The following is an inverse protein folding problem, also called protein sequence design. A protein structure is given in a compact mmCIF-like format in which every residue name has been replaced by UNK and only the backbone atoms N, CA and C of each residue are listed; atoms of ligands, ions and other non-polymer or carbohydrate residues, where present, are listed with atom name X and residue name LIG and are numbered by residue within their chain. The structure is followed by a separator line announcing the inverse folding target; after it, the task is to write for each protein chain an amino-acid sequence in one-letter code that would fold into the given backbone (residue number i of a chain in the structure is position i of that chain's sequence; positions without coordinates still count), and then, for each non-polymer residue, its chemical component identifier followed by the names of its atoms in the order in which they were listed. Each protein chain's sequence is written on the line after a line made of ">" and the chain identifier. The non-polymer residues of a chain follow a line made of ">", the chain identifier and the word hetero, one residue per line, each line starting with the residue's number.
data_IF_693337320109
#
_entry.id   IF_693337320109
#
_cell.length_a   1.000
_cell.length_b   1.000
_cell.length_c   1.000
_cell.angle_alpha   90.00
_cell.angle_beta   90.00
_cell.angle_gamma   90.00
#
_symmetry.space_group_name_H-M   'P 1'
#
loop_
_entity.id
_entity.type
_entity.pdbx_description
1 polymer ?
#
# COMPACT_ATOMS: atom_id res chain seq x y z
N UNK A 1 -17.00 16.21 18.04
CA UNK A 1 -16.91 15.48 18.45
C UNK A 1 -19.06 15.32 17.71
N UNK A 2 -18.66 14.55 17.10
CA UNK A 2 -20.39 14.02 17.40
C UNK A 2 -20.27 13.61 15.54
N UNK A 3 -19.90 12.35 15.43
CA UNK A 3 -19.91 11.56 13.84
C UNK A 3 -21.68 11.54 13.63
N UNK A 4 -21.94 11.58 11.94
CA UNK A 4 -22.93 11.43 12.42
C UNK A 4 -23.35 9.55 12.13
N UNK A 5 -24.80 9.45 12.24
CA UNK A 5 -24.65 8.01 12.28
C UNK A 5 -24.76 7.23 10.80
N UNK A 6 -24.40 6.07 10.76
CA UNK A 6 -23.96 5.21 9.64
C UNK A 6 -25.18 4.78 9.21
N UNK A 7 -26.47 5.26 8.90
CA UNK A 7 -27.29 4.53 9.37
C UNK A 7 -28.50 4.21 8.31
N UNK A 8 -28.14 5.40 7.22
CA UNK A 8 -28.78 5.75 6.22
C UNK A 8 -28.37 6.03 4.72
N UNK A 9 -27.73 5.08 3.90
CA UNK A 9 -27.50 4.44 2.71
C UNK A 9 -28.05 3.16 2.96
N UNK A 10 -28.99 2.96 2.09
CA UNK A 10 -29.69 1.49 1.79
C UNK A 10 -28.76 0.47 1.20
N UNK A 11 -27.66 0.60 0.59
CA UNK A 11 -26.74 0.10 -0.31
C UNK A 11 -25.47 -0.10 0.37
N UNK A 12 -24.86 -0.37 1.43
CA UNK A 12 -23.51 -0.20 1.71
C UNK A 12 -23.71 -1.65 2.19
N UNK A 13 -22.30 -2.21 0.84
CA UNK A 13 -22.43 -3.78 0.95
C UNK A 13 -21.79 -4.10 1.86
N UNK A 14 -22.40 -5.44 2.72
CA UNK A 14 -22.67 -5.85 3.98
C UNK A 14 -21.90 -7.39 4.29
N UNK A 15 -20.37 -6.94 3.21
CA UNK A 15 -18.98 -8.19 3.27
C UNK A 15 -17.92 -7.35 4.03
N UNK A 16 -17.10 -8.31 4.47
CA UNK A 16 -15.68 -7.89 4.13
C UNK A 16 -15.10 -7.09 3.23
N UNK A 17 -14.91 -5.63 2.74
CA UNK A 17 -14.25 -5.22 2.10
C UNK A 17 -12.84 -5.77 2.28
N UNK A 18 -11.95 -6.11 1.09
CA UNK A 18 -10.91 -6.30 0.71
C UNK A 18 -10.59 -5.52 -0.08
N UNK A 19 -9.13 -4.78 0.61
CA UNK A 19 -8.68 -3.66 0.32
C UNK A 19 -6.92 -4.17 -0.06
N UNK A 20 -6.48 -4.00 -0.85
CA UNK A 20 -4.68 -3.84 -0.92
C UNK A 20 -3.89 -3.17 -0.21
N UNK A 21 -3.10 -3.56 -0.12
CA UNK A 21 -1.86 -2.80 1.05
C UNK A 21 -0.86 -1.85 -0.02
N UNK A 22 -1.15 -0.39 0.06
CA UNK A 22 -0.27 0.54 -0.18
C UNK A 22 1.09 1.12 0.53
N UNK A 23 2.36 0.96 -0.11
CA UNK A 23 3.27 2.08 0.79
C UNK A 23 4.26 2.43 0.26
N UNK A 24 4.82 3.74 0.53
CA UNK A 24 5.79 4.48 -0.27
C UNK A 24 6.56 5.26 0.95
N UNK A 25 7.73 5.28 0.20
CA UNK A 25 9.15 5.78 1.14
C UNK A 25 10.12 6.92 0.34
N UNK A 26 10.26 8.32 0.60
CA UNK A 26 10.78 9.31 0.23
C UNK A 26 11.89 9.54 0.62
N UNK A 27 13.44 9.34 0.17
CA UNK A 27 14.47 8.92 0.87
C UNK A 27 15.22 10.45 0.38
N UNK A 28 14.94 11.28 1.26
CA UNK A 28 16.25 12.32 0.97
C UNK A 28 17.43 12.52 0.68
N UNK A 29 17.99 11.49 1.93
CA UNK A 29 19.52 11.11 1.36
C UNK A 29 19.28 9.93 0.23
N UNK A 30 20.29 9.67 -1.03
CA UNK A 30 19.97 8.58 -1.91
C UNK A 30 20.98 7.82 -1.58
N UNK A 31 22.00 8.01 -0.32
CA UNK A 31 22.50 6.27 0.35
C UNK A 31 21.33 5.43 0.99
N UNK A 32 20.08 5.53 1.21
CA UNK A 32 18.78 5.35 2.06
C UNK A 32 18.37 4.33 1.01
N UNK A 33 18.49 3.37 1.44
CA UNK A 33 17.20 2.23 0.83
C UNK A 33 16.08 2.03 0.27
N UNK A 34 15.90 2.81 -0.03
CA UNK A 34 13.99 3.47 -0.89
C UNK A 34 13.19 1.39 -0.83
N UNK A 35 13.71 0.67 -1.76
CA UNK A 35 13.05 -0.26 -2.18
C UNK A 35 12.66 -0.97 -1.08
N UNK A 36 14.27 -1.34 -0.27
CA UNK A 36 14.00 -2.25 0.84
C UNK A 36 13.25 -2.07 2.26
N UNK A 37 13.20 -0.44 1.98
CA UNK A 37 12.05 0.19 2.87
C UNK A 37 10.67 -0.40 2.89
N UNK A 38 10.09 -0.32 1.39
CA UNK A 38 8.76 -0.50 1.03
C UNK A 38 8.61 -2.04 0.76
N UNK A 39 9.35 -2.76 1.37
CA UNK A 39 9.66 -4.09 0.80
C UNK A 39 9.44 -4.61 2.44
N UNK A 40 9.66 -4.06 3.62
CA UNK A 40 9.51 -4.25 4.77
C UNK A 40 7.90 -3.83 5.58
N UNK A 41 7.49 -2.50 4.47
CA UNK A 41 6.06 -2.25 4.72
C UNK A 41 5.33 -2.91 4.16
N UNK A 42 5.18 -3.65 2.89
CA UNK A 42 4.22 -4.26 2.09
C UNK A 42 4.37 -5.76 2.84
N UNK A 43 5.34 -6.25 3.61
CA UNK A 43 5.27 -7.56 4.35
C UNK A 43 4.82 -7.46 5.33
N UNK A 44 4.96 -6.16 6.17
CA UNK A 44 3.81 -6.15 7.03
C UNK A 44 2.25 -6.16 7.09
N UNK A 45 2.01 -5.11 5.60
CA UNK A 45 0.53 -5.62 5.41
C UNK A 45 0.31 -6.50 4.65
N UNK A 46 0.97 -7.92 4.67
CA UNK A 46 0.61 -9.05 3.87
C UNK A 46 -0.70 -9.95 4.15
N UNK A 47 -1.13 -9.36 5.44
CA UNK A 47 -2.62 -9.67 6.04
C UNK A 47 -3.42 -9.04 4.89
N UNK A 48 -3.20 -7.80 4.04
CA UNK A 48 -4.36 -7.61 3.03
C UNK A 48 -4.41 -7.90 1.82
N UNK A 49 -3.72 -8.44 1.95
CA UNK A 49 -3.36 -9.10 0.47
C UNK A 49 -1.95 -10.63 -0.08
N UNK A 50 -2.79 -12.04 -0.30
CA UNK A 50 -1.39 -12.38 -0.37
C UNK A 50 -1.43 -13.23 -1.60
N UNK A 51 -2.25 -12.51 -2.82
CA UNK A 51 -2.26 -12.81 -4.46
C UNK A 51 -0.94 -12.14 -5.00
N UNK A 52 -0.58 -11.43 -4.61
CA UNK A 52 0.26 -10.50 -5.34
C UNK A 52 1.13 -9.18 -4.68
N UNK A 53 2.09 -9.00 -5.15
CA UNK A 53 3.05 -7.47 -4.86
C UNK A 53 3.95 -6.94 -5.39
N UNK A 54 4.14 -5.68 -5.40
CA UNK A 54 5.16 -4.99 -6.17
C UNK A 54 5.47 -3.29 -5.98
N UNK A 55 7.14 -3.46 -6.19
CA UNK A 55 7.56 -2.02 -6.04
C UNK A 55 8.39 -1.37 -6.88
N UNK A 56 7.68 -0.07 -7.58
CA UNK A 56 8.32 0.36 -8.29
C UNK A 56 9.48 1.48 -7.42
N UNK A 57 10.89 1.72 -7.77
CA UNK A 57 11.55 2.58 -7.18
C UNK A 57 12.07 3.70 -8.35
N UNK A 58 12.40 4.77 -8.09
CA UNK A 58 13.22 5.98 -9.40
C UNK A 58 14.07 6.69 -8.11
N UNK A 59 14.80 7.17 -8.81
CA UNK A 59 15.87 8.08 -8.44
C UNK A 59 16.02 9.11 -9.27
N UNK A 60 14.97 9.86 -9.91
CA UNK A 60 14.74 10.64 -10.67
C UNK A 60 15.67 11.07 -12.10
N UNK A 61 16.19 9.87 -12.62
CA UNK A 61 16.45 9.91 -13.87
C UNK A 61 15.52 8.57 -14.75
N UNK A 62 15.55 7.34 -13.61
CA UNK A 62 14.72 5.93 -13.95
C UNK A 62 13.77 5.73 -13.22
N UNK A 63 12.59 5.13 -13.45
CA UNK A 63 12.22 3.57 -12.39
C UNK A 63 12.34 2.32 -12.90
N UNK A 64 12.69 1.45 -11.88
CA UNK A 64 12.84 0.24 -12.07
C UNK A 64 11.29 -0.43 -11.19
N UNK A 65 10.80 -1.71 -11.93
CA UNK A 65 9.96 -2.20 -11.51
C UNK A 65 9.78 -3.41 -11.00
N UNK A 66 9.68 -4.43 -9.94
CA UNK A 66 9.35 -5.87 -9.66
C UNK A 66 8.17 -5.79 -9.41
N UNK A 67 7.27 -6.93 -9.63
CA UNK A 67 6.27 -7.42 -9.62
C UNK A 67 6.01 -8.75 -9.71
N UNK A 68 5.44 -9.29 -8.85
CA UNK A 68 4.79 -10.65 -9.24
C UNK A 68 3.56 -11.57 -8.70
N UNK A 69 2.95 -12.06 -9.46
CA UNK A 69 1.62 -12.97 -9.40
C UNK A 69 1.41 -13.71 -8.14
#
# INVERSE_FOLDING_TARGET
>A
MTAAPAALLPDAPSGWREECGVAGVLCRDRSLPAAPLVHLALYALQHRGQESAGIAAGDGHGIVLHRDL
#
